data_IF_651278275234
#
_entry.id   IF_651278275234
#
_cell.length_a   1.000
_cell.length_b   1.000
_cell.length_c   1.000
_cell.angle_alpha   90.00
_cell.angle_beta   90.00
_cell.angle_gamma   90.00
#
_symmetry.space_group_name_H-M   'P 1'
#
loop_
_entity.id
_entity.type
_entity.pdbx_description
1 polymer ?
#
# COMPACT_ATOMS: atom_id res chain seq x y z
N UNK A 1 -0.52 -8.93 2.21
CA UNK A 1 -0.91 -9.56 1.34
C UNK A 1 0.92 -10.51 0.80
N UNK A 2 0.93 -11.49 0.13
CA UNK A 2 2.19 -12.50 0.28
C UNK A 2 3.04 -11.68 -0.55
N UNK A 3 4.38 -12.19 -0.08
CA UNK A 3 5.61 -11.70 -0.96
C UNK A 3 5.96 -10.08 -0.83
N UNK A 4 5.25 -9.55 0.21
CA UNK A 4 5.66 -8.47 0.66
C UNK A 4 6.55 -8.09 1.64
N UNK A 5 7.67 -6.87 1.51
CA UNK A 5 8.42 -6.27 2.82
C UNK A 5 7.54 -5.39 3.74
N UNK A 6 7.56 -6.07 4.84
CA UNK A 6 7.43 -4.78 5.57
C UNK A 6 8.48 -4.46 6.82
N UNK A 7 8.55 -2.92 6.59
CA UNK A 7 9.27 -2.64 7.67
C UNK A 7 8.78 -1.20 8.41
N UNK A 8 9.77 -1.25 9.26
CA UNK A 8 9.58 0.49 10.08
C UNK A 8 11.03 1.39 9.82
N UNK A 9 11.19 1.60 8.59
CA UNK A 9 12.62 1.68 8.31
C UNK A 9 12.71 3.14 9.32
N UNK A 10 12.50 3.97 9.87
CA UNK A 10 13.42 4.79 10.82
C UNK A 10 13.69 3.49 12.41
N UNK A 11 13.05 2.89 12.57
CA UNK A 11 13.22 2.36 13.78
C UNK A 11 14.62 0.87 13.09
N UNK A 12 14.18 0.58 11.94
CA UNK A 12 14.64 -0.47 11.24
C UNK A 12 16.28 -0.09 11.50
N UNK A 13 16.66 1.23 10.53
CA UNK A 13 17.43 1.83 10.51
C UNK A 13 18.65 2.58 11.93
N UNK A 14 17.88 2.86 12.80
CA UNK A 14 18.25 3.82 13.85
C UNK A 14 18.77 2.25 15.24
N UNK A 15 17.87 1.51 14.81
CA UNK A 15 17.89 0.03 15.98
C UNK A 15 17.44 0.57 17.23
N UNK A 16 16.30 1.38 17.17
CA UNK A 16 15.32 2.45 17.96
C UNK A 16 14.14 1.84 18.33
N UNK A 17 13.15 1.55 18.92
CA UNK A 17 11.67 1.21 19.06
C UNK A 17 11.19 2.22 18.27
N UNK A 18 10.10 1.38 17.50
CA UNK A 18 9.27 2.43 16.57
C UNK A 18 7.95 2.58 17.50
N UNK A 19 7.82 3.29 17.34
CA UNK A 19 6.53 4.29 17.31
C UNK A 19 5.21 3.82 16.87
N UNK A 20 5.82 2.94 15.84
CA UNK A 20 4.58 2.05 14.71
C UNK A 20 3.92 0.98 14.91
N UNK A 21 3.06 0.67 15.45
CA UNK A 21 2.29 -0.89 15.42
C UNK A 21 1.74 -1.48 14.50
N UNK A 22 2.78 -2.59 13.70
CA UNK A 22 2.02 -3.67 12.71
C UNK A 22 1.62 -4.37 13.26
N UNK A 23 0.22 -4.24 12.60
CA UNK A 23 -1.12 -5.19 12.96
C UNK A 23 -1.25 -6.35 12.02
N UNK A 24 -1.18 -7.67 12.09
CA UNK A 24 -1.91 -8.59 10.86
C UNK A 24 -3.25 -8.16 10.76
N UNK A 25 -4.23 -7.44 9.85
CA UNK A 25 -6.03 -7.97 9.60
C UNK A 25 -6.19 -9.18 9.16
N UNK A 26 -5.47 -10.15 8.78
CA UNK A 26 -6.20 -11.36 8.73
C UNK A 26 -4.71 -12.69 8.61
N UNK A 27 -5.18 -14.06 9.48
CA UNK A 27 -3.84 -14.90 9.32
C UNK A 27 -2.62 -15.30 8.34
N UNK A 28 -1.26 -14.55 9.22
CA UNK A 28 -0.57 -14.33 8.14
C UNK A 28 0.45 -15.31 8.73
N UNK A 29 1.88 -15.31 7.84
CA UNK A 29 3.42 -16.14 8.32
C UNK A 29 4.05 -15.45 7.95
N UNK A 30 4.77 -14.57 8.64
CA UNK A 30 5.57 -13.74 8.62
C UNK A 30 6.87 -14.44 9.22
N UNK A 31 8.10 -13.89 8.02
CA UNK A 31 9.71 -14.31 8.71
C UNK A 31 10.31 -12.84 8.31
N UNK A 32 10.79 -12.90 9.66
CA UNK A 32 12.07 -11.38 10.19
C UNK A 32 13.26 -11.63 10.01
N UNK A 33 14.33 -10.89 9.54
CA UNK A 33 15.18 -10.94 9.30
C UNK A 33 15.75 -9.97 10.40
N UNK A 34 16.84 -10.23 11.23
CA UNK A 34 17.59 -9.18 12.28
C UNK A 34 18.23 -8.48 11.24
N UNK A 35 18.45 -6.97 12.03
CA UNK A 35 19.42 -6.44 11.56
C UNK A 35 20.69 -6.54 11.29
N UNK A 36 21.35 -7.00 12.32
CA UNK A 36 22.85 -7.79 12.30
C UNK A 36 23.08 -8.38 11.66
N UNK A 37 21.89 -9.47 11.39
CA UNK A 37 21.99 -10.91 10.02
C UNK A 37 22.25 -10.13 8.76
N UNK A 38 21.17 -9.10 8.47
CA UNK A 38 21.14 -8.77 7.13
C UNK A 38 22.45 -7.75 6.68
N UNK A 39 22.98 -7.52 7.88
CA UNK A 39 24.39 -6.86 7.31
C UNK A 39 25.48 -7.74 7.38
N UNK A 40 25.38 -8.63 8.11
CA UNK A 40 26.56 -9.32 7.90
C UNK A 40 26.52 -10.20 6.26
N UNK A 41 25.35 -10.66 5.76
CA UNK A 41 25.15 -10.76 4.99
C UNK A 41 25.30 -10.21 3.57
N UNK A 42 25.08 -8.68 3.64
CA UNK A 42 25.47 -7.75 2.43
C UNK A 42 27.03 -7.25 2.69
N UNK A 43 27.23 -7.77 3.56
CA UNK A 43 29.06 -7.77 3.65
C UNK A 43 29.82 -8.55 2.86
N UNK A 44 29.19 -9.86 3.01
CA UNK A 44 29.70 -10.87 2.51
C UNK A 44 29.63 -10.86 0.86
N UNK A 45 27.77 -10.61 0.60
CA UNK A 45 27.40 -10.84 -0.49
C UNK A 45 26.61 -9.67 -1.30
N UNK A 46 27.82 -8.81 -2.85
CA UNK A 46 26.84 -8.13 -3.22
C UNK A 46 25.78 -8.02 -3.87
N UNK A 47 25.09 -9.29 -4.21
CA UNK A 47 24.05 -9.24 -4.76
C UNK A 47 22.69 -9.49 -3.18
N UNK A 48 23.09 -9.26 -1.99
CA UNK A 48 21.86 -9.53 -1.12
C UNK A 48 22.13 -7.56 -0.57
N UNK A 49 23.27 -7.05 -0.34
CA UNK A 49 23.93 -6.03 -0.53
C UNK A 49 23.11 -4.94 -1.96
N UNK A 50 22.76 -5.03 -2.67
CA UNK A 50 22.58 -4.72 -4.35
C UNK A 50 21.03 -5.00 -3.99
N UNK A 51 20.25 -5.54 -3.64
CA UNK A 51 18.96 -5.82 -3.23
C UNK A 51 18.58 -5.36 -1.70
N UNK A 52 18.79 -5.12 -1.34
CA UNK A 52 18.72 -4.57 -0.22
C UNK A 52 18.94 -3.27 -0.46
N UNK A 53 19.94 -2.40 -1.05
CA UNK A 53 19.20 -1.08 -1.84
C UNK A 53 18.57 -0.86 -2.70
N UNK A 54 17.90 -1.79 -3.50
CA UNK A 54 17.01 -1.90 -4.30
C UNK A 54 15.57 -1.65 -3.50
N UNK A 55 15.38 -2.37 -2.86
CA UNK A 55 14.29 -1.82 -1.57
C UNK A 55 14.04 -1.09 -0.83
N UNK A 56 15.20 -0.37 -0.34
CA UNK A 56 15.22 1.29 0.01
C UNK A 56 15.15 2.29 -0.90
N UNK A 57 15.62 1.58 -2.03
CA UNK A 57 15.18 3.27 -3.56
C UNK A 57 13.77 2.69 -3.29
N UNK A 58 12.90 1.57 -3.80
CA UNK A 58 11.49 1.58 -3.77
C UNK A 58 10.55 1.82 -2.91
N UNK A 59 11.28 1.68 -1.34
CA UNK A 59 10.64 2.14 -0.53
C UNK A 59 10.80 4.00 -0.12
N UNK A 60 11.60 4.68 -0.48
CA UNK A 60 11.71 5.85 -0.90
C UNK A 60 10.77 6.77 -1.80
N UNK A 61 10.16 6.14 -3.15
CA UNK A 61 9.77 6.14 -3.72
C UNK A 61 8.35 5.93 -3.71
N UNK A 62 7.93 4.79 -3.02
CA UNK A 62 6.69 4.74 -2.61
C UNK A 62 6.29 5.43 -1.23
N UNK A 63 7.34 6.09 -0.52
CA UNK A 63 6.91 6.93 0.62
C UNK A 63 6.74 8.60 0.10
N UNK A 64 7.70 9.03 -0.80
CA UNK A 64 7.19 9.86 -1.81
C UNK A 64 6.17 10.34 -2.53
N UNK A 65 5.66 9.18 -3.18
CA UNK A 65 4.25 8.97 -3.80
C UNK A 65 3.13 9.03 -3.20
N UNK A 66 3.23 8.19 -1.71
CA UNK A 66 2.10 8.37 -1.31
C UNK A 66 2.13 9.89 -0.36
N UNK A 67 3.23 10.20 0.45
CA UNK A 67 3.55 11.85 0.46
C UNK A 67 2.73 12.94 -0.28
N UNK A 68 3.43 12.40 -1.87
CA UNK A 68 2.23 13.57 -2.64
C UNK A 68 1.08 13.39 -3.03
N UNK A 69 0.50 12.09 -3.03
CA UNK A 69 -1.05 12.01 -3.29
C UNK A 69 -1.82 12.71 -2.04
N UNK A 70 -1.38 12.96 -0.63
CA UNK A 70 -1.93 13.43 0.43
C UNK A 70 -1.93 14.59 0.41
N UNK A 71 -0.84 15.34 -0.92
CA UNK A 71 -1.17 16.64 -0.44
C UNK A 71 -1.88 17.05 -1.99
N UNK A 72 -2.05 16.54 -3.16
CA UNK A 72 -2.16 16.63 -4.13
C UNK A 72 -3.44 16.51 -4.63
N UNK A 73 -4.08 15.12 -4.38
CA UNK A 73 -4.81 14.28 -4.36
C UNK A 73 -6.13 14.22 -3.74
N UNK A 74 -7.19 14.22 -4.52
CA UNK A 74 -8.39 14.60 -3.35
C UNK A 74 -9.04 13.02 -3.11
N UNK A 75 -10.26 12.71 -2.45
CA UNK A 75 -10.59 11.73 -1.58
C UNK A 75 -10.76 10.78 -2.71
N UNK A 76 -11.68 11.14 -4.20
CA UNK A 76 -11.99 10.34 -5.42
C UNK A 76 -10.61 9.62 -5.95
N UNK A 77 -9.63 10.31 -6.11
CA UNK A 77 -8.60 10.19 -7.12
C UNK A 77 -7.48 9.36 -6.16
N UNK A 78 -7.67 9.44 -4.91
CA UNK A 78 -7.01 8.46 -3.52
C UNK A 78 -7.45 7.00 -3.82
N UNK A 79 -9.08 7.25 -3.88
CA UNK A 79 -9.36 5.83 -3.96
C UNK A 79 -9.17 5.07 -5.33
N UNK A 80 -9.95 5.92 -6.31
CA UNK A 80 -9.44 5.19 -7.48
C UNK A 80 -7.70 5.21 -7.66
N UNK A 81 -6.69 5.36 -7.31
CA UNK A 81 -5.27 5.39 -7.32
C UNK A 81 -5.41 3.69 -6.33
N UNK A 82 -5.97 3.50 -5.25
CA UNK A 82 -5.77 2.35 -4.61
C UNK A 82 -6.40 1.10 -5.22
N UNK A 83 -8.03 1.56 -5.90
CA UNK A 83 -8.54 0.80 -6.59
C UNK A 83 -7.50 -0.09 -8.15
N UNK A 84 -7.16 0.80 -8.58
CA UNK A 84 -5.98 0.44 -9.45
C UNK A 84 -4.97 -0.18 -9.62
N UNK A 85 -3.95 0.13 -8.38
CA UNK A 85 -2.96 -0.03 -7.92
C UNK A 85 -2.94 -1.06 -6.62
N UNK A 86 -4.14 -1.78 -6.00
CA UNK A 86 -3.72 -2.37 -4.80
C UNK A 86 -5.62 -2.59 -4.57
N UNK A 87 -6.26 -3.40 -5.76
CA UNK A 87 -7.29 -3.58 -5.52
C UNK A 87 -8.01 -4.64 -4.36
N UNK A 88 -7.11 -5.41 -3.85
CA UNK A 88 -6.95 -6.35 -3.13
C UNK A 88 -7.27 -5.93 -1.51
N UNK A 89 -6.58 -4.62 -1.47
CA UNK A 89 -6.82 -3.99 -0.16
C UNK A 89 -8.75 -3.80 0.20
N UNK A 90 -8.78 -2.93 -1.16
CA UNK A 90 -10.82 -2.94 -1.01
C UNK A 90 -11.30 -3.97 -0.44
N UNK A 91 -10.81 -5.26 -1.01
CA UNK A 91 -11.00 -6.41 -0.87
C UNK A 91 -11.47 -7.02 0.17
N UNK A 92 -9.89 -7.18 1.23
CA UNK A 92 -9.53 -7.64 2.21
C UNK A 92 -9.79 -6.75 3.63
N UNK A 93 -9.29 -5.72 3.22
CA UNK A 93 -9.17 -5.19 4.39
C UNK A 93 -10.43 -4.30 4.85
N UNK A 94 -11.21 -4.18 6.74
CA UNK A 94 -12.45 -3.74 7.06
C UNK A 94 -11.81 -2.25 6.47
N UNK A 95 -13.06 -1.53 6.26
CA UNK A 95 -13.20 -0.54 5.85
C UNK A 95 -12.72 0.80 6.56
N UNK A 96 -12.97 0.93 8.02
CA UNK A 96 -12.14 1.50 8.72
C UNK A 96 -10.62 1.78 8.83
N UNK A 97 -9.96 0.54 8.09
CA UNK A 97 -8.70 0.49 7.69
C UNK A 97 -8.43 1.31 6.42
N UNK A 98 -9.58 1.07 5.56
CA UNK A 98 -9.38 1.48 4.28
C UNK A 98 -9.16 2.85 4.49
N UNK A 99 -10.23 3.91 4.99
CA UNK A 99 -10.77 4.56 5.12
C UNK A 99 -9.36 5.24 5.73
N UNK A 100 -8.72 5.34 6.82
CA UNK A 100 -7.08 5.54 7.56
C UNK A 100 -6.12 5.70 6.55
N UNK A 101 -6.26 4.44 5.69
CA UNK A 101 -4.90 4.33 4.88
C UNK A 101 -5.15 5.69 3.55
N UNK A 102 -6.62 5.74 3.32
CA UNK A 102 -6.70 7.30 2.48
C UNK A 102 -7.08 8.70 3.30
N UNK A 103 -6.70 8.62 4.36
CA UNK A 103 -7.01 9.44 5.13
C UNK A 103 -8.16 10.56 5.11
N UNK A 104 -9.55 9.49 4.89
CA UNK A 104 -10.95 10.28 5.10
C UNK A 104 -11.46 9.25 5.72
N UNK A 105 -12.54 10.07 5.88
CA UNK A 105 -13.52 9.50 7.10
C UNK A 105 -14.46 8.11 6.37
N UNK A 106 -14.91 6.83 7.14
CA UNK A 106 -15.68 6.28 6.72
C UNK A 106 -16.95 6.30 5.79
N UNK A 107 -17.60 7.29 6.13
CA UNK A 107 -18.80 8.00 5.25
C UNK A 107 -17.86 8.52 3.89
N UNK A 108 -17.22 9.87 4.21
CA UNK A 108 -16.49 10.26 2.91
C UNK A 108 -16.19 8.81 1.56
N UNK A 109 -15.55 7.87 2.25
CA UNK A 109 -15.27 6.49 1.27
C UNK A 109 -16.13 5.94 1.07
N UNK A 110 -17.40 5.64 1.92
CA UNK A 110 -18.44 5.20 1.36
C UNK A 110 -19.17 5.84 -0.04
N UNK A 111 -19.20 7.16 0.40
CA UNK A 111 -19.95 8.07 -0.95
C UNK A 111 -19.14 8.37 -1.83
N UNK A 112 -17.69 8.22 -1.87
CA UNK A 112 -16.93 7.74 -3.16
C UNK A 112 -17.46 6.58 -3.79
N UNK A 113 -17.17 5.49 -3.06
CA UNK A 113 -17.17 4.18 -3.73
C UNK A 113 -18.61 3.94 -4.49
N UNK A 114 -19.94 4.38 -3.48
CA UNK A 114 -20.73 4.42 -4.54
C UNK A 114 -21.21 5.38 -5.55
N UNK A 115 -20.63 6.41 -5.70
CA UNK A 115 -20.69 7.42 -6.98
C UNK A 115 -19.80 6.66 -7.86
N UNK A 116 -18.22 5.98 -7.70
CA UNK A 116 -17.92 5.52 -8.73
C UNK A 116 -18.27 4.00 -8.88
N UNK A 117 -19.48 3.29 -8.07
CA UNK A 117 -20.17 2.54 -9.00
C UNK A 117 -21.27 2.82 -10.06
N UNK A 118 -21.80 3.78 -9.64
CA UNK A 118 -22.94 4.46 -9.87
C UNK A 118 -22.31 4.96 -11.57
N UNK A 119 -21.10 5.85 -11.92
CA UNK A 119 -20.37 6.02 -12.89
C UNK A 119 -20.39 4.85 -14.19
N UNK A 120 -19.73 4.09 -13.02
CA UNK A 120 -19.70 2.53 -13.85
C UNK A 120 -20.50 1.40 -13.97
N UNK A 121 -21.35 1.49 -13.69
CA UNK A 121 -22.84 1.02 -14.25
C UNK A 121 -23.50 1.83 -15.56
N UNK A 122 -22.91 3.31 -15.58
CA UNK A 122 -23.94 4.10 -16.61
C UNK A 122 -23.04 3.88 -17.79
N UNK A 123 -21.54 3.87 -18.13
CA UNK A 123 -20.09 3.36 -18.64
C UNK A 123 -20.96 2.14 -19.12
N UNK A 124 -21.48 1.25 -18.16
CA UNK A 124 -21.45 -0.53 -18.97
C UNK A 124 -22.93 -0.38 -19.92
N UNK A 125 -24.10 0.47 -19.59
CA UNK A 125 -25.35 1.05 -20.08
C UNK A 125 -25.52 2.01 -21.49
N UNK A 126 -24.07 2.31 -21.43
CA UNK A 126 -23.89 3.50 -22.89
C UNK A 126 -23.09 2.52 -23.90
N UNK A 127 -22.34 1.15 -23.58
CA UNK A 127 -21.28 1.35 -24.39
C UNK A 127 -22.61 0.25 -25.27
N UNK A 128 -23.24 0.01 -26.66
CA UNK A 128 -23.77 -0.55 -27.54
C UNK A 128 -23.11 -1.95 -27.70
N UNK A 129 -23.78 -3.20 -28.04
CA UNK A 129 -23.38 -4.28 -28.36
C UNK A 129 -22.81 -4.20 -29.21
N UNK A 130 -21.62 -4.05 -29.66
CA UNK A 130 -20.55 -4.10 -31.45
C UNK A 130 -20.55 -5.79 -31.01
N UNK A 131 -21.49 -6.70 -31.29
CA UNK A 131 -21.19 -7.92 -32.05
C UNK A 131 -21.71 -8.12 -33.14
N UNK A 132 -21.69 -8.10 -34.23
CA UNK A 132 -22.07 -9.20 -35.39
C UNK A 132 -21.18 -9.17 -36.18
#
# INVERSE_FOLDING_TARGET
YEGRIVICIESFLKQEPSRLIVEALENSRLYGIPYDALQELADENKEIELLFRKIMEHALISSQVYADSQRFENATERYLRLLNTKPEILLRAPMLHVASYLQMSPETLSRVRAAHLEESKKERSEKPSTES
#
